data_IF_394375844896
#
_entry.id   IF_394375844896
#
_cell.length_a   1.000
_cell.length_b   1.000
_cell.length_c   1.000
_cell.angle_alpha   90.00
_cell.angle_beta   90.00
_cell.angle_gamma   90.00
#
_symmetry.space_group_name_H-M   'P 1'
#
loop_
_entity.id
_entity.type
_entity.pdbx_description
1 polymer ?
#
# COMPACT_ATOMS: atom_id res chain seq x y z
N UNK A 1 3.01 61.60 10.54
CA UNK A 1 3.84 60.74 10.09
C UNK A 1 2.99 59.24 10.28
N UNK A 2 2.27 58.77 9.78
CA UNK A 2 2.37 57.25 9.83
C UNK A 2 2.93 56.32 9.99
N UNK A 3 3.44 55.62 10.97
CA UNK A 3 4.76 54.62 10.97
C UNK A 3 4.45 53.50 10.52
N UNK A 4 4.62 53.34 8.91
CA UNK A 4 4.75 52.16 8.23
C UNK A 4 5.64 51.29 8.63
N UNK A 5 5.16 49.92 9.46
CA UNK A 5 5.97 48.84 9.78
C UNK A 5 6.33 48.20 8.47
N UNK A 6 7.18 47.90 8.24
CA UNK A 6 8.10 46.91 7.01
C UNK A 6 7.01 45.31 7.51
N UNK A 7 6.50 45.07 6.46
CA UNK A 7 5.91 43.60 6.44
C UNK A 7 7.31 42.67 6.24
N UNK A 8 7.01 42.22 7.32
CA UNK A 8 8.03 41.03 7.39
C UNK A 8 7.90 39.65 5.94
N UNK A 9 8.90 39.63 5.67
CA UNK A 9 8.53 38.01 4.44
C UNK A 9 8.29 37.02 4.84
N UNK A 10 7.19 36.74 4.22
CA UNK A 10 6.76 35.13 4.33
C UNK A 10 7.50 34.48 4.28
N UNK A 11 8.07 33.44 5.20
CA UNK A 11 8.32 32.34 5.12
C UNK A 11 8.29 31.32 4.61
N UNK A 12 9.08 30.46 3.85
CA UNK A 12 9.03 29.65 2.38
C UNK A 12 7.88 28.23 2.72
N UNK A 13 7.77 28.13 3.60
CA UNK A 13 6.77 26.79 4.25
C UNK A 13 5.84 27.50 4.89
N UNK A 14 4.49 28.22 4.33
CA UNK A 14 3.86 28.79 5.67
C UNK A 14 2.23 27.69 5.14
N UNK A 15 2.58 26.37 5.03
CA UNK A 15 1.27 25.46 4.75
C UNK A 15 0.21 25.81 5.90
N UNK A 16 -0.75 26.31 5.16
CA UNK A 16 -2.19 26.67 6.24
C UNK A 16 -2.77 25.40 6.71
N UNK A 17 -3.48 25.46 7.57
CA UNK A 17 -3.71 24.18 8.64
C UNK A 17 -5.07 23.79 7.32
N UNK A 18 -5.47 24.74 6.66
CA UNK A 18 -6.95 24.16 5.46
C UNK A 18 -6.15 23.37 3.94
N UNK A 19 -4.89 23.86 3.90
CA UNK A 19 -4.03 23.25 2.82
C UNK A 19 -3.79 21.83 3.23
N UNK A 20 -3.66 21.28 4.56
CA UNK A 20 -3.19 20.47 5.05
C UNK A 20 -4.08 19.57 5.11
N UNK A 21 -4.29 18.43 3.98
CA UNK A 21 -5.47 17.38 3.97
C UNK A 21 -5.52 16.13 4.83
N UNK A 22 -6.31 17.00 6.40
CA UNK A 22 -6.77 16.20 7.29
C UNK A 22 -7.56 15.37 7.55
N UNK A 23 -8.87 15.61 6.36
CA UNK A 23 -9.56 15.25 6.46
C UNK A 23 -9.44 13.60 5.60
N UNK A 24 -8.43 12.99 4.44
CA UNK A 24 -8.12 12.34 4.03
C UNK A 24 -7.47 11.57 5.15
N UNK A 25 -6.45 12.32 5.64
CA UNK A 25 -5.56 11.65 6.71
C UNK A 25 -6.67 10.91 7.67
N UNK A 26 -7.62 11.47 8.10
CA UNK A 26 -8.57 11.12 9.05
C UNK A 26 -8.75 9.87 9.06
N UNK A 27 -9.35 9.82 7.92
CA UNK A 27 -9.81 9.13 6.68
C UNK A 27 -9.16 7.28 6.85
N UNK A 28 -8.11 7.83 6.84
CA UNK A 28 -7.02 7.09 6.82
C UNK A 28 -6.81 6.35 7.93
N UNK A 29 -6.56 7.58 9.14
CA UNK A 29 -6.62 6.93 10.45
C UNK A 29 -7.92 5.84 10.86
N UNK A 30 -8.95 6.56 10.90
CA UNK A 30 -10.35 5.57 11.16
C UNK A 30 -10.40 4.48 10.00
N UNK A 31 -10.38 4.12 9.59
CA UNK A 31 -10.14 3.09 8.01
C UNK A 31 -8.77 2.23 9.30
N UNK A 32 -8.04 2.31 9.56
CA UNK A 32 -7.10 1.89 10.29
C UNK A 32 -7.68 1.44 11.33
N UNK A 33 -9.03 1.53 12.23
CA UNK A 33 -9.30 0.99 13.62
C UNK A 33 -9.60 -0.55 13.50
N UNK A 34 -8.88 -1.08 14.38
CA UNK A 34 -8.78 -2.99 14.61
C UNK A 34 -10.35 -3.41 14.10
N UNK A 35 -11.18 -2.60 14.88
CA UNK A 35 -12.61 -3.27 14.60
C UNK A 35 -13.05 -3.68 13.48
N UNK A 36 -12.80 -2.58 12.52
CA UNK A 36 -13.63 -2.49 10.85
C UNK A 36 -12.77 -3.43 9.99
N UNK A 37 -11.24 -3.48 10.74
CA UNK A 37 -10.61 -4.65 10.01
C UNK A 37 -10.68 -5.92 10.51
N UNK A 38 -11.51 -6.16 11.85
CA UNK A 38 -11.41 -7.71 12.37
C UNK A 38 -13.10 -7.80 11.22
N UNK A 39 -14.30 -6.64 10.96
CA UNK A 39 -15.66 -7.07 10.26
C UNK A 39 -15.24 -7.44 8.80
N UNK A 40 -14.14 -6.73 8.29
CA UNK A 40 -13.80 -7.05 7.16
C UNK A 40 -13.10 -8.19 6.35
N UNK A 41 -12.09 -8.42 7.42
CA UNK A 41 -11.96 -9.56 7.60
C UNK A 41 -13.04 -10.99 7.55
N UNK A 42 -13.45 -11.07 8.73
CA UNK A 42 -14.55 -12.14 8.53
C UNK A 42 -15.71 -12.40 7.58
N UNK A 43 -15.46 -10.71 6.61
CA UNK A 43 -16.82 -11.24 5.03
C UNK A 43 -15.78 -11.38 4.48
N UNK A 44 -14.65 -11.31 3.99
CA UNK A 44 -13.98 -11.60 2.88
C UNK A 44 -13.16 -13.76 3.61
N UNK A 45 -13.57 -13.54 5.00
CA UNK A 45 -13.28 -15.64 5.50
C UNK A 45 -14.48 -16.17 4.98
N UNK A 46 -15.86 -15.55 4.96
CA UNK A 46 -16.65 -16.00 4.84
C UNK A 46 -17.12 -16.60 3.25
N UNK A 47 -16.43 -15.95 1.95
CA UNK A 47 -16.71 -15.51 1.15
C UNK A 47 -16.04 -16.55 0.37
N UNK A 48 -14.23 -16.36 0.52
CA UNK A 48 -13.19 -17.27 0.31
C UNK A 48 -13.49 -18.45 0.36
N UNK A 49 -13.86 -19.36 -1.11
CA UNK A 49 -14.18 -20.68 -0.96
C UNK A 49 -12.60 -21.41 -0.98
N UNK A 50 -11.98 -21.10 -1.17
CA UNK A 50 -10.47 -21.24 -1.23
C UNK A 50 -10.03 -21.34 0.30
N UNK A 51 -10.24 -20.18 0.80
CA UNK A 51 -9.76 -20.36 2.24
C UNK A 51 -10.26 -21.25 3.07
N UNK A 52 -11.39 -21.72 2.60
CA UNK A 52 -12.20 -22.29 3.24
C UNK A 52 -11.77 -24.21 3.31
N UNK A 53 -11.51 -24.30 2.06
CA UNK A 53 -10.78 -25.45 1.66
C UNK A 53 -9.70 -25.59 2.37
N UNK A 54 -8.50 -24.87 2.06
CA UNK A 54 -7.25 -24.66 3.03
C UNK A 54 -7.27 -24.61 4.44
N UNK A 55 -8.41 -24.39 5.50
CA UNK A 55 -8.49 -24.65 6.62
C UNK A 55 -8.81 -26.18 6.71
N UNK A 56 -9.85 -26.71 6.02
CA UNK A 56 -10.31 -27.91 6.18
C UNK A 56 -8.68 -28.98 6.30
N UNK A 57 -7.86 -28.82 4.57
CA UNK A 57 -6.66 -29.61 4.62
C UNK A 57 -5.85 -29.56 5.71
N UNK A 58 -5.75 -27.75 6.65
CA UNK A 58 -4.90 -27.66 7.40
C UNK A 58 -5.23 -28.69 8.77
N UNK A 59 -6.42 -29.03 8.85
CA UNK A 59 -7.02 -29.84 10.39
C UNK A 59 -6.91 -30.88 9.73
N UNK A 60 -6.85 -31.23 8.74
CA UNK A 60 -6.10 -32.69 8.35
C UNK A 60 -5.05 -32.64 8.61
N UNK A 61 -4.25 -32.39 8.18
CA UNK A 61 -2.70 -32.26 8.23
C UNK A 61 -2.48 -32.13 9.75
N UNK A 62 -2.83 -31.48 10.60
CA UNK A 62 -2.51 -31.29 12.28
C UNK A 62 -2.80 -32.90 12.28
N UNK A 63 -3.78 -33.46 12.05
CA UNK A 63 -4.41 -34.87 12.34
C UNK A 63 -3.25 -35.93 12.18
N UNK A 64 -2.43 -35.80 11.12
CA UNK A 64 -1.68 -36.60 10.01
C UNK A 64 -0.07 -36.27 10.83
N UNK A 65 -0.14 -35.38 11.68
CA UNK A 65 1.57 -34.49 12.55
C UNK A 65 2.14 -33.74 11.66
N UNK A 66 1.64 -33.55 10.38
CA UNK A 66 2.18 -32.48 8.92
C UNK A 66 1.44 -31.49 9.37
N UNK A 67 0.87 -30.42 9.81
CA UNK A 67 0.06 -29.01 10.49
C UNK A 67 1.46 -28.43 9.96
N UNK A 68 2.61 -28.51 10.26
CA UNK A 68 4.02 -27.55 10.17
C UNK A 68 3.58 -27.14 8.66
N UNK A 69 4.38 -28.41 8.17
CA UNK A 69 4.65 -28.22 6.45
C UNK A 69 3.16 -27.78 5.97
N UNK A 70 2.09 -28.05 6.33
CA UNK A 70 1.09 -27.14 5.70
C UNK A 70 0.45 -25.86 5.72
N UNK A 71 1.38 -25.60 7.27
CA UNK A 71 0.79 -24.14 7.55
C UNK A 71 2.11 -23.40 6.46
N UNK A 72 3.36 -23.96 6.67
CA UNK A 72 4.29 -23.04 5.74
C UNK A 72 3.69 -22.96 4.34
N UNK A 73 3.71 -24.17 3.06
CA UNK A 73 3.11 -24.15 2.44
C UNK A 73 1.94 -23.08 2.24
N UNK A 74 0.68 -23.64 2.91
CA UNK A 74 -0.41 -22.18 2.75
C UNK A 74 0.26 -20.64 3.11
N UNK A 75 1.20 -20.23 3.72
CA UNK A 75 1.65 -19.09 3.95
C UNK A 75 2.22 -18.52 2.64
N UNK A 76 3.00 -19.13 2.06
CA UNK A 76 3.37 -19.53 0.18
C UNK A 76 2.14 -19.15 -0.29
N UNK A 77 1.19 -19.86 -0.30
CA UNK A 77 -0.06 -19.80 -1.35
C UNK A 77 -0.66 -18.33 -0.81
N UNK A 78 -0.83 -18.01 0.10
CA UNK A 78 -1.42 -16.91 0.77
C UNK A 78 -0.99 -15.71 -0.02
N UNK A 79 0.41 -15.52 0.10
CA UNK A 79 1.47 -14.48 -0.64
C UNK A 79 1.31 -14.77 -2.34
N UNK A 80 1.34 -15.37 -2.83
CA UNK A 80 1.10 -15.93 -4.30
C UNK A 80 -0.33 -15.73 -4.45
N UNK A 81 -1.07 -15.84 -4.24
CA UNK A 81 -2.48 -15.11 -3.75
C UNK A 81 -2.75 -14.70 -4.19
N UNK A 82 -2.10 -13.48 -2.88
CA UNK A 82 -2.37 -12.23 -2.61
C UNK A 82 -1.39 -11.21 -3.20
N UNK A 83 -0.77 -11.52 -3.95
CA UNK A 83 -0.01 -10.78 -4.82
C UNK A 83 -0.52 -10.68 -6.11
N UNK A 84 -1.53 -9.86 -6.22
CA UNK A 84 -1.72 -8.91 -7.70
C UNK A 84 -0.95 -7.96 -8.47
N UNK A 85 -1.64 -8.13 -9.68
CA UNK A 85 -0.81 -7.04 -10.53
C UNK A 85 -1.36 -5.48 -9.57
N UNK A 86 -0.28 -4.60 -9.52
CA UNK A 86 -0.67 -3.33 -9.22
C UNK A 86 -1.57 -2.87 -9.82
N UNK A 87 -2.33 -2.14 -10.02
CA UNK A 87 -3.49 -1.16 -10.07
C UNK A 87 -3.06 0.07 -11.25
N UNK A 88 -3.39 -0.12 -12.24
CA UNK A 88 -3.25 0.66 -13.37
C UNK A 88 -2.68 2.39 -13.22
N UNK A 89 -1.37 3.07 -12.98
CA UNK A 89 -1.89 4.61 -12.22
C UNK A 89 -1.50 4.21 -10.55
N UNK A 90 -0.89 3.03 -10.05
CA UNK A 90 -0.72 3.41 -8.02
C UNK A 90 0.46 3.85 -8.45
N UNK A 91 0.95 5.07 -7.98
CA UNK A 91 1.82 5.83 -8.00
C UNK A 91 3.24 4.96 -7.26
N UNK A 92 4.10 4.78 -7.56
CA UNK A 92 5.37 3.71 -7.27
C UNK A 92 5.91 4.64 -5.98
N UNK A 93 6.38 4.25 -5.08
CA UNK A 93 7.24 4.56 -4.05
C UNK A 93 8.62 5.53 -4.64
N UNK A 94 9.17 5.40 -6.06
CA UNK A 94 10.24 5.85 -6.99
C UNK A 94 9.35 6.88 -7.84
N UNK A 95 7.82 7.16 -8.09
CA UNK A 95 6.97 7.92 -8.54
C UNK A 95 7.75 9.52 -8.09
N UNK A 96 8.39 9.61 -7.28
CA UNK A 96 8.84 11.02 -6.55
C UNK A 96 9.81 11.48 -7.31
N UNK A 97 10.73 10.37 -7.81
CA UNK A 97 11.83 10.87 -8.22
C UNK A 97 11.83 11.49 -9.81
N UNK A 98 10.66 11.23 -10.59
CA UNK A 98 10.74 11.37 -11.59
C UNK A 98 9.50 12.78 -12.04
N UNK A 99 9.77 13.65 -13.06
CA UNK A 99 9.25 14.55 -13.30
C UNK A 99 7.48 13.95 -14.27
N UNK A 100 6.87 14.52 -13.22
CA UNK A 100 5.46 13.78 -14.14
C UNK A 100 4.58 12.96 -12.81
N UNK A 101 5.36 12.74 -11.70
CA UNK A 101 4.94 11.79 -10.83
C UNK A 101 4.00 10.72 -11.08
N UNK A 102 4.60 9.76 -12.41
CA UNK A 102 3.84 8.63 -12.99
C UNK A 102 4.29 7.70 -11.92
N UNK A 103 3.89 6.47 -12.43
CA UNK A 103 4.09 5.33 -11.75
C UNK A 103 5.10 4.34 -12.95
N UNK A 104 6.12 4.18 -12.68
CA UNK A 104 7.48 3.87 -13.11
C UNK A 104 7.66 2.03 -12.49
N UNK A 105 6.78 1.61 -13.66
CA UNK A 105 7.03 -0.13 -13.58
C UNK A 105 8.57 -0.38 -12.65
N UNK A 106 8.30 -1.19 -11.62
CA UNK A 106 9.50 -1.76 -11.16
C UNK A 106 10.36 -2.32 -11.76
N UNK A 107 10.05 -3.04 -12.85
CA UNK A 107 11.29 -3.17 -13.90
C UNK A 107 12.30 -2.33 -14.65
N UNK A 108 13.34 -2.73 -14.60
CA UNK A 108 13.79 -1.54 -15.61
C UNK A 108 13.80 -1.41 -17.04
N UNK A 109 13.24 -0.60 -17.29
CA UNK A 109 12.60 -0.30 -18.63
C UNK A 109 14.32 0.04 -19.22
N UNK A 110 14.33 -0.85 -20.32
CA UNK A 110 16.44 -1.31 -21.06
C UNK A 110 15.90 -0.11 -22.28
N UNK A 111 14.97 0.39 -22.36
CA UNK A 111 15.06 1.62 -23.32
C UNK A 111 15.57 2.65 -22.94
N UNK A 112 14.92 2.95 -21.94
CA UNK A 112 14.80 4.19 -20.85
C UNK A 112 16.96 4.01 -20.20
N UNK A 113 16.95 2.94 -20.05
CA UNK A 113 18.48 2.75 -19.92
C UNK A 113 19.41 3.18 -21.00
N UNK A 114 19.11 2.22 -21.88
CA UNK A 114 20.19 2.46 -23.23
C UNK A 114 20.13 4.08 -23.55
N UNK A 115 19.43 4.61 -23.69
CA UNK A 115 19.42 5.84 -23.95
C UNK A 115 20.22 6.91 -22.81
N UNK A 116 20.21 6.68 -21.49
CA UNK A 116 20.84 7.27 -20.73
C UNK A 116 22.01 7.06 -20.61
N UNK A 117 22.61 5.51 -20.96
CA UNK A 117 23.69 5.77 -21.36
C UNK A 117 24.88 5.89 -23.16
N UNK A 118 23.74 5.88 -23.74
CA UNK A 118 24.18 6.81 -25.31
C UNK A 118 24.49 7.99 -25.36
N UNK A 119 24.49 9.06 -23.85
CA UNK A 119 24.65 10.28 -23.53
C UNK A 119 25.52 10.31 -22.94
#
# INVERSE_FOLDING_TARGET
KSKDKPRKPKKPYHIKREDLHLEEYIEERDSKSPRIFFSRLGRHFYHSTQLRIYIVLQVIAVYIGFGQLMLIIGLFWAMLANTTKRKEGEKSAYSLFNEGVEAIAGSPDMEAIERELRT
#
